data_IF_254495834990
#
_entry.id   IF_254495834990
#
_cell.length_a   1.000
_cell.length_b   1.000
_cell.length_c   1.000
_cell.angle_alpha   90.00
_cell.angle_beta   90.00
_cell.angle_gamma   90.00
#
_symmetry.space_group_name_H-M   'P 1'
#
loop_
_entity.id
_entity.type
_entity.pdbx_description
1 polymer ?
#
# COMPACT_ATOMS: atom_id res chain seq x y z
N UNK A 1 22.14 -0.65 14.56
CA UNK A 1 21.91 -0.62 13.14
C UNK A 1 22.98 0.25 12.65
N UNK A 2 23.65 1.20 13.34
CA UNK A 2 24.62 2.31 12.77
C UNK A 2 25.83 1.35 12.87
N UNK A 3 26.66 0.25 13.65
CA UNK A 3 26.84 -1.06 13.29
C UNK A 3 27.35 -1.60 12.13
N UNK A 4 26.19 -1.84 11.54
CA UNK A 4 25.58 -2.43 10.23
C UNK A 4 25.86 -1.34 9.26
N UNK A 5 25.30 -0.28 9.25
CA UNK A 5 25.86 0.76 8.43
C UNK A 5 27.23 1.00 7.79
N UNK A 6 28.24 0.82 9.28
CA UNK A 6 29.92 1.49 9.03
C UNK A 6 29.98 0.59 8.42
N UNK A 7 29.27 -0.71 8.70
CA UNK A 7 29.87 -1.62 7.24
C UNK A 7 29.77 -1.74 6.30
N UNK A 8 28.50 -1.47 6.02
CA UNK A 8 28.29 -1.48 4.75
C UNK A 8 27.09 -2.75 4.18
N UNK A 9 26.77 -3.01 5.58
CA UNK A 9 25.40 -4.27 5.35
C UNK A 9 24.45 -3.86 3.93
N UNK A 10 23.87 -4.51 3.67
CA UNK A 10 23.12 -4.10 3.38
C UNK A 10 21.44 -4.74 3.95
N UNK A 11 20.45 -3.85 3.70
CA UNK A 11 18.79 -4.26 4.33
C UNK A 11 18.02 -4.30 3.41
N UNK A 12 17.42 -5.53 3.88
CA UNK A 12 15.72 -6.52 2.61
C UNK A 12 14.68 -5.48 4.21
N UNK A 13 14.20 -5.16 3.31
CA UNK A 13 12.78 -4.42 4.53
C UNK A 13 11.53 -5.72 3.54
N UNK A 14 11.05 -6.58 4.13
CA UNK A 14 10.20 -7.14 4.03
C UNK A 14 8.87 -6.88 4.12
N UNK A 15 8.79 -5.99 4.58
CA UNK A 15 7.19 -5.26 4.82
C UNK A 15 7.75 -4.03 4.71
N UNK A 16 7.14 -3.18 3.50
CA UNK A 16 7.23 -1.13 3.44
C UNK A 16 6.70 -0.88 4.00
N UNK A 17 5.57 -1.31 5.28
CA UNK A 17 4.61 -0.36 6.20
C UNK A 17 5.49 0.45 7.13
N UNK A 18 4.83 1.28 7.37
CA UNK A 18 5.54 2.37 8.24
C UNK A 18 5.00 2.74 9.99
N UNK A 19 3.85 2.45 9.62
CA UNK A 19 2.96 2.43 10.81
C UNK A 19 1.76 1.08 11.16
N UNK A 20 1.61 0.05 12.24
CA UNK A 20 0.78 -0.75 12.61
C UNK A 20 -0.57 0.44 12.62
N UNK A 21 -1.58 -0.06 11.59
CA UNK A 21 -2.74 0.12 11.41
C UNK A 21 -3.34 -0.38 13.55
N UNK A 22 -4.16 0.64 14.54
CA UNK A 22 -4.80 0.91 15.48
C UNK A 22 -3.90 1.27 16.71
N UNK A 23 -2.75 1.10 16.27
CA UNK A 23 -1.81 1.57 17.22
C UNK A 23 -0.53 2.36 16.73
N UNK A 24 -0.54 2.72 15.74
CA UNK A 24 0.24 3.71 15.22
C UNK A 24 2.07 3.17 15.25
N UNK A 25 1.92 1.69 15.70
CA UNK A 25 3.48 1.41 15.84
C UNK A 25 3.88 1.15 15.05
N UNK A 26 5.42 1.63 15.28
CA UNK A 26 6.55 1.50 14.23
C UNK A 26 6.63 0.24 13.66
N UNK A 27 6.55 0.14 11.82
CA UNK A 27 6.46 -0.93 11.11
C UNK A 27 7.94 -0.80 10.37
N UNK A 28 8.59 -2.24 9.77
CA UNK A 28 9.89 -2.32 9.31
C UNK A 28 10.04 -1.16 8.40
N UNK A 29 9.07 -0.82 7.51
CA UNK A 29 9.26 0.10 6.97
C UNK A 29 10.16 1.43 7.46
N UNK A 30 9.94 1.59 8.41
CA UNK A 30 10.30 2.99 9.50
C UNK A 30 11.85 2.54 9.68
N UNK A 31 12.22 1.50 9.98
CA UNK A 31 13.65 1.22 10.10
C UNK A 31 14.75 0.91 8.66
N UNK A 32 13.46 0.63 7.88
CA UNK A 32 14.53 0.80 6.52
C UNK A 32 14.21 2.60 6.25
N UNK A 33 13.75 3.17 6.34
CA UNK A 33 13.69 4.81 6.26
C UNK A 33 14.87 5.41 6.89
N UNK A 34 15.18 4.70 8.14
CA UNK A 34 15.78 5.59 9.39
C UNK A 34 17.58 4.40 8.80
N UNK A 35 17.31 3.77 7.95
CA UNK A 35 18.79 3.06 7.75
C UNK A 35 19.45 3.86 6.57
N UNK A 36 18.39 4.01 5.75
CA UNK A 36 19.01 4.58 4.16
C UNK A 36 19.29 5.88 4.74
N UNK A 37 18.15 6.87 4.96
CA UNK A 37 18.04 8.50 5.08
C UNK A 37 19.56 8.83 6.16
N UNK A 38 18.90 8.12 7.56
CA UNK A 38 20.17 8.89 8.43
C UNK A 38 21.20 8.46 8.36
N UNK A 39 21.74 6.88 8.30
CA UNK A 39 22.40 6.29 8.23
C UNK A 39 23.32 5.88 7.02
N UNK A 40 23.15 6.22 5.95
CA UNK A 40 23.42 6.31 4.47
C UNK A 40 23.35 4.66 4.03
N UNK A 41 22.66 3.37 4.56
CA UNK A 41 22.68 2.43 4.65
C UNK A 41 21.85 2.14 3.01
N UNK A 42 22.53 1.09 2.22
CA UNK A 42 21.92 0.22 1.14
C UNK A 42 20.71 -0.22 1.59
N UNK A 43 19.56 -0.36 1.16
CA UNK A 43 18.12 -0.61 1.43
C UNK A 43 17.34 -0.92 0.46
N UNK A 44 16.58 -2.55 -0.01
CA UNK A 44 15.89 -2.68 -0.88
C UNK A 44 14.98 -3.05 -0.09
N UNK A 45 13.46 -2.54 -0.64
CA UNK A 45 12.35 -2.86 -0.26
C UNK A 45 11.28 -3.82 -1.14
N UNK A 46 10.74 -5.01 -0.30
CA UNK A 46 9.93 -5.85 -1.25
C UNK A 46 8.38 -5.93 -0.28
N UNK A 47 7.57 -5.41 -1.24
CA UNK A 47 6.04 -5.28 -0.70
C UNK A 47 5.73 -4.14 -1.30
N UNK A 48 4.35 -3.44 -1.44
CA UNK A 48 3.49 -2.55 -2.27
C UNK A 48 4.12 -1.21 -1.90
N UNK A 49 4.36 -0.33 -2.61
CA UNK A 49 3.26 -0.45 -3.52
C UNK A 49 4.88 -0.77 -5.06
N UNK A 50 6.16 -1.08 -4.62
CA UNK A 50 7.17 -1.10 -5.77
C UNK A 50 7.01 -1.96 -6.29
N UNK A 51 6.69 -1.72 -8.09
CA UNK A 51 7.75 -2.35 -8.82
C UNK A 51 8.71 -1.73 -9.01
N UNK A 52 9.88 -2.34 -8.17
CA UNK A 52 10.95 -2.24 -8.39
C UNK A 52 11.78 -2.66 -10.04
N UNK A 53 12.65 -2.45 -10.65
CA UNK A 53 12.83 -2.64 -11.78
C UNK A 53 13.91 -4.23 -12.09
N UNK A 54 14.40 -4.38 -10.84
CA UNK A 54 15.35 -5.58 -10.44
C UNK A 54 14.92 -6.32 -9.27
N UNK A 55 13.66 -6.42 -8.82
CA UNK A 55 12.96 -7.19 -7.79
C UNK A 55 11.75 -7.76 -8.51
N UNK A 56 11.10 -8.94 -8.45
CA UNK A 56 9.71 -9.72 -9.05
C UNK A 56 9.21 -9.63 -7.10
N UNK A 57 8.59 -8.46 -7.73
CA UNK A 57 7.39 -7.65 -6.47
C UNK A 57 6.26 -8.23 -6.27
N UNK A 58 5.71 -8.37 -5.20
CA UNK A 58 4.30 -8.66 -4.73
C UNK A 58 3.06 -9.33 -5.64
N UNK A 59 3.70 -7.91 -6.70
CA UNK A 59 2.31 -8.23 -8.20
C UNK A 59 2.37 -8.86 -8.83
N UNK A 60 4.28 -9.13 -9.25
CA UNK A 60 4.26 -9.37 -10.21
C UNK A 60 4.10 -11.19 -9.99
N UNK A 61 4.44 -11.67 -8.57
CA UNK A 61 3.92 -13.13 -8.14
C UNK A 61 2.08 -12.90 -8.19
N UNK A 62 1.43 -12.04 -7.60
CA UNK A 62 0.35 -12.29 -7.78
C UNK A 62 -0.35 -12.20 -9.17
N UNK A 63 0.35 -11.20 -10.36
CA UNK A 63 0.13 -11.43 -11.27
C UNK A 63 0.34 -12.63 -12.36
N UNK A 64 1.60 -13.23 -12.22
CA UNK A 64 1.86 -14.57 -12.30
C UNK A 64 0.61 -16.20 -11.73
N UNK A 65 0.48 -16.03 -10.97
CA UNK A 65 -0.33 -16.73 -10.21
C UNK A 65 -1.69 -16.84 -10.75
N UNK A 66 -2.35 -15.55 -11.31
CA UNK A 66 -3.83 -15.43 -12.16
C UNK A 66 -3.51 -15.51 -13.43
N UNK A 67 -2.34 -15.36 -13.88
CA UNK A 67 -2.06 -15.80 -15.05
C UNK A 67 -2.18 -17.15 -15.70
N UNK A 68 -1.51 -17.67 -14.51
CA UNK A 68 -1.84 -19.41 -14.36
C UNK A 68 -2.71 -19.91 -14.27
N UNK A 69 -3.85 -19.22 -13.88
CA UNK A 69 -5.37 -19.56 -13.82
C UNK A 69 -6.11 -18.75 -15.02
N UNK A 70 -5.10 -18.49 -16.00
CA UNK A 70 -6.27 -17.86 -16.98
C UNK A 70 -6.57 -16.40 -17.41
N UNK A 71 -5.93 -15.84 -16.01
CA UNK A 71 -6.07 -14.08 -16.05
C UNK A 71 -5.22 -13.50 -17.05
N UNK A 72 -4.74 -13.09 -17.78
CA UNK A 72 -3.48 -12.31 -18.17
C UNK A 72 -4.28 -10.81 -18.70
N UNK A 73 -5.31 -10.82 -18.79
CA UNK A 73 -6.38 -9.52 -18.99
C UNK A 73 -6.10 -8.54 -17.71
N UNK A 74 -5.37 -7.42 -17.50
CA UNK A 74 -4.71 -6.46 -16.70
C UNK A 74 -6.35 -5.42 -16.31
N UNK A 75 -6.78 -5.40 -17.51
CA UNK A 75 -8.65 -5.08 -17.13
C UNK A 75 -9.50 -5.27 -16.21
N UNK A 76 -8.76 -6.61 -16.23
CA UNK A 76 -10.12 -7.54 -15.48
C UNK A 76 -9.57 -7.83 -13.75
N UNK A 77 -8.47 -7.40 -13.59
CA UNK A 77 -7.38 -7.09 -11.85
C UNK A 77 -7.97 -6.20 -11.21
N UNK A 78 -8.68 -6.56 -9.97
CA UNK A 78 -8.58 -5.16 -9.18
C UNK A 78 -8.22 -5.28 -8.40
N UNK A 79 -7.03 -4.52 -7.61
CA UNK A 79 -6.42 -4.45 -6.27
C UNK A 79 -7.67 -4.15 -5.10
N UNK A 80 -7.26 -4.61 -4.30
CA UNK A 80 -8.45 -3.78 -3.01
C UNK A 80 -7.30 -4.02 -1.75
N UNK A 81 -7.67 -3.02 -0.95
CA UNK A 81 -7.02 -2.47 0.28
C UNK A 81 -7.43 -1.14 0.67
N UNK A 82 -6.67 -0.67 1.93
CA UNK A 82 -7.13 0.84 2.81
C UNK A 82 -6.03 1.53 2.71
N UNK A 83 -4.74 1.20 1.79
CA UNK A 83 -4.02 2.32 2.02
C UNK A 83 -3.61 2.75 0.54
N UNK A 84 -3.91 4.30 0.56
CA UNK A 84 -3.36 4.72 -0.66
C UNK A 84 -2.48 4.80 -1.37
N UNK A 85 -0.90 5.07 -0.71
CA UNK A 85 0.16 5.05 -0.33
C UNK A 85 0.72 3.51 -1.25
N UNK A 86 0.12 2.69 -0.94
CA UNK A 86 0.60 1.24 -0.93
C UNK A 86 -0.55 0.24 -1.81
N UNK A 87 -1.46 0.33 -2.01
CA UNK A 87 -2.60 -0.55 -2.47
C UNK A 87 -3.28 0.44 -3.78
N UNK A 88 -3.33 1.59 -3.62
CA UNK A 88 -4.03 2.18 -4.86
C UNK A 88 -2.95 2.29 -5.66
N UNK A 89 -1.93 3.07 -5.27
CA UNK A 89 -0.32 3.17 -5.89
C UNK A 89 -0.09 2.27 -6.60
N UNK A 90 -0.04 1.02 -5.61
CA UNK A 90 0.49 -0.24 -6.03
C UNK A 90 -0.26 -0.67 -7.81
N UNK A 91 -1.45 -0.52 -7.52
CA UNK A 91 -2.25 -1.07 -8.63
C UNK A 91 -1.94 0.09 -9.29
N UNK A 92 -1.94 1.43 -9.81
CA UNK A 92 -1.62 2.32 -10.56
C UNK A 92 -0.37 2.00 -11.66
N UNK A 93 0.37 1.67 -10.51
CA UNK A 93 1.50 1.73 -11.05
C UNK A 93 2.02 0.64 -11.28
N UNK A 94 1.17 -0.83 -11.71
CA UNK A 94 1.20 -2.04 -12.02
C UNK A 94 -0.03 -2.23 -13.12
N UNK A 95 -0.52 -1.18 -13.49
CA UNK A 95 -1.61 -1.09 -14.31
C UNK A 95 -2.78 -2.01 -14.46
N UNK A 96 -2.99 -2.21 -13.25
CA UNK A 96 -4.26 -2.80 -12.81
C UNK A 96 -5.71 -1.97 -13.61
N UNK A 97 -6.71 -2.89 -14.36
CA UNK A 97 -7.96 -1.98 -14.14
C UNK A 97 -8.92 -1.30 -13.56
N UNK A 98 -8.90 -1.83 -12.21
CA UNK A 98 -9.39 -1.43 -11.18
C UNK A 98 -8.71 -1.59 -9.51
N UNK A 99 -8.55 -0.32 -8.37
CA UNK A 99 -8.30 -0.30 -7.26
C UNK A 99 -9.83 0.31 -6.47
N UNK A 100 -10.05 -0.40 -4.97
CA UNK A 100 -10.64 -0.49 -4.63
C UNK A 100 -9.80 -0.02 -2.87
N UNK A 101 -11.28 1.24 -2.73
CA UNK A 101 -10.30 2.06 -1.18
C UNK A 101 -11.30 0.92 0.19
N UNK A 102 -10.85 0.25 1.10
CA UNK A 102 -11.18 0.24 2.02
C UNK A 102 -10.95 1.16 3.06
N UNK A 103 -11.99 1.82 3.42
CA UNK A 103 -12.43 2.70 4.83
C UNK A 103 -12.27 2.87 6.21
N UNK A 104 -12.35 1.88 6.30
CA UNK A 104 -11.72 1.16 7.99
C UNK A 104 -10.24 0.69 8.03
N UNK A 105 -9.72 1.27 7.10
CA UNK A 105 -8.24 0.54 7.50
C UNK A 105 -7.46 2.20 7.40
N UNK A 106 -6.25 2.30 7.30
CA UNK A 106 -5.16 3.34 7.83
C UNK A 106 -5.81 4.78 7.54
N UNK A 107 -6.43 4.79 6.72
CA UNK A 107 -7.40 6.44 6.47
C UNK A 107 -8.90 6.73 7.14
N UNK A 108 -8.70 6.18 7.93
CA UNK A 108 -10.00 5.60 8.72
C UNK A 108 -10.24 6.83 9.32
N UNK A 109 -9.22 7.63 9.85
CA UNK A 109 -9.62 8.95 10.88
C UNK A 109 -10.18 9.72 9.93
N UNK A 110 -9.26 10.24 9.00
CA UNK A 110 -9.63 11.32 7.44
C UNK A 110 -11.02 10.90 7.27
N UNK A 111 -10.94 9.50 6.97
CA UNK A 111 -12.53 9.92 6.05
C UNK A 111 -13.47 9.32 7.35
N UNK A 112 -13.32 9.47 8.37
CA UNK A 112 -14.45 10.24 9.77
C UNK A 112 -15.07 8.38 9.73
N UNK A 113 -14.74 7.62 9.73
CA UNK A 113 -14.87 6.06 9.83
C UNK A 113 -14.45 5.65 11.61
N UNK A 114 -14.69 4.56 12.03
CA UNK A 114 -13.80 3.86 13.28
C UNK A 114 -12.76 2.54 12.58
N UNK A 115 -12.09 2.86 13.15
CA UNK A 115 -11.08 1.63 12.29
C UNK A 115 -11.44 0.48 13.21
N UNK A 116 -11.80 -0.37 12.09
CA UNK A 116 -11.72 -1.89 12.25
C UNK A 116 -13.03 -2.09 12.46
N UNK A 117 -14.25 -1.24 12.72
CA UNK A 117 -15.73 -1.26 12.58
C UNK A 117 -16.84 -2.20 12.29
N UNK A 118 -16.43 -2.77 10.82
CA UNK A 118 -16.80 -3.03 9.42
C UNK A 118 -17.58 -2.63 9.26
N UNK A 119 -18.44 -3.10 8.92
CA UNK A 119 -20.21 -2.57 8.20
C UNK A 119 -21.13 -1.75 9.39
N UNK A 120 -21.65 -0.95 8.21
CA UNK A 120 -23.18 -0.17 9.29
C UNK A 120 -22.49 1.14 9.31
N UNK A 121 -21.16 1.85 8.91
CA UNK A 121 -20.75 3.23 8.68
C UNK A 121 -21.20 4.01 7.15
N UNK A 122 -21.05 5.06 6.70
CA UNK A 122 -20.97 5.89 5.08
C UNK A 122 -20.01 6.21 5.57
N UNK A 123 -19.20 6.42 4.30
CA UNK A 123 -18.14 7.51 3.58
C UNK A 123 -18.86 8.55 3.82
N UNK A 124 -18.16 9.55 4.05
CA UNK A 124 -18.61 11.03 3.70
C UNK A 124 -18.04 11.14 2.60
N UNK A 125 -18.60 11.71 1.17
CA UNK A 125 -17.72 11.96 0.15
C UNK A 125 -17.07 13.30 0.12
N UNK A 126 -17.15 14.34 1.28
CA UNK A 126 -16.80 15.51 1.05
C UNK A 126 -15.24 15.17 1.63
N UNK A 127 -15.07 13.91 2.55
CA UNK A 127 -13.87 13.81 3.57
C UNK A 127 -13.11 12.54 2.49
N UNK A 128 -13.83 11.73 1.52
CA UNK A 128 -12.90 10.93 0.29
C UNK A 128 -12.55 12.04 -0.48
N UNK A 129 -13.16 13.36 -0.98
CA UNK A 129 -12.86 14.19 -1.75
C UNK A 129 -11.59 14.92 -1.16
N UNK A 130 -11.43 15.45 -0.04
CA UNK A 130 -10.75 15.97 0.78
C UNK A 130 -9.23 14.83 1.00
N UNK A 131 -9.23 13.89 1.12
CA UNK A 131 -8.53 12.70 1.27
C UNK A 131 -7.57 12.90 -0.30
N UNK A 132 -8.08 12.83 -1.60
CA UNK A 132 -7.38 12.35 -2.73
C UNK A 132 -7.44 13.49 -3.26
N UNK A 133 -7.45 14.53 -2.46
CA UNK A 133 -6.81 16.06 -3.05
C UNK A 133 -5.04 16.17 -2.89
N UNK A 134 -4.75 14.94 -1.68
CA UNK A 134 -3.04 14.72 -1.36
C UNK A 134 -2.83 13.87 -2.71
N UNK A 135 -3.60 13.63 -3.56
CA UNK A 135 -2.99 12.17 -4.46
C UNK A 135 -2.99 12.58 -5.90
N UNK A 136 -2.19 12.53 -6.85
CA UNK A 136 -2.56 12.49 -8.26
C UNK A 136 -3.58 12.02 -9.32
N UNK A 137 -3.95 12.24 -10.04
CA UNK A 137 -4.90 11.68 -10.46
C UNK A 137 -5.10 10.26 -11.12
N UNK A 138 -3.92 9.76 -11.25
CA UNK A 138 -3.67 8.34 -12.08
C UNK A 138 -3.57 7.42 -10.75
N UNK A 139 -3.45 7.95 -9.22
CA UNK A 139 -3.44 6.91 -8.50
C UNK A 139 -4.33 7.65 -7.48
N UNK A 140 -5.37 7.77 -7.99
CA UNK A 140 -6.99 7.77 -7.19
C UNK A 140 -7.45 6.06 -7.75
N UNK A 141 -8.34 5.96 -6.27
CA UNK A 141 -9.07 4.37 -6.46
C UNK A 141 -10.28 4.67 -7.23
N UNK A 142 -10.83 3.49 -8.17
CA UNK A 142 -11.46 3.68 -8.61
C UNK A 142 -12.92 3.30 -8.20
N UNK A 143 -12.71 3.24 -6.84
CA UNK A 143 -14.03 2.60 -6.08
C UNK A 143 -13.56 2.78 -4.70
N UNK A 144 -14.40 3.33 -3.60
CA UNK A 144 -14.15 3.24 -2.15
C UNK A 144 -15.49 3.12 -1.48
N UNK A 145 -15.58 2.67 -0.50
CA UNK A 145 -15.91 1.80 0.32
C UNK A 145 -15.66 1.51 1.98
N UNK A 146 -16.58 1.99 2.55
CA UNK A 146 -16.56 1.72 4.27
C UNK A 146 -16.47 0.75 4.16
N UNK A 147 -16.69 -0.50 4.42
CA UNK A 147 -16.10 -2.18 4.26
C UNK A 147 -16.62 -2.49 3.33
N UNK A 148 -16.45 -4.23 3.12
CA UNK A 148 -16.78 -5.09 2.81
C UNK A 148 -18.06 -5.80 3.39
N UNK A 149 -19.45 -6.05 2.31
CA UNK A 149 -20.45 -6.30 3.05
C UNK A 149 -21.17 -7.72 2.07
N UNK A 150 -21.25 -8.59 2.62
CA UNK A 150 -21.50 -10.02 2.49
C UNK A 150 -22.88 -10.29 3.22
#
# INVERSE_FOLDING_TARGET
MTTAAARGVPMLVTNPDLVRPGSMAPMPGRLGKLYAGELGGEVTYIGKPHNGANTNGVYDRALAILAEQGVSDLDRVCMVGDAMETDIRGAALNGLGGSVLIGHGIHSESLGLEQGKGAGETMDQGRLEELLEGYDDEERPTHAIPAFNW
#
